data_IF_247586545651
#
_entry.id   IF_247586545651
#
_cell.length_a   1.000
_cell.length_b   1.000
_cell.length_c   1.000
_cell.angle_alpha   90.00
_cell.angle_beta   90.00
_cell.angle_gamma   90.00
#
_symmetry.space_group_name_H-M   'P 1'
#
loop_
_entity.id
_entity.type
_entity.pdbx_description
1 polymer ?
#
# COMPACT_ATOMS: atom_id res chain seq x y z
N UNK A 1 15.21 31.82 49.45
CA UNK A 1 14.36 32.42 48.11
C UNK A 1 15.42 32.64 47.43
N UNK A 2 15.59 32.27 46.01
CA UNK A 2 16.57 32.58 45.17
C UNK A 2 16.61 31.46 43.94
N UNK A 3 15.62 31.62 43.14
CA UNK A 3 14.62 31.03 42.18
C UNK A 3 16.07 31.50 40.74
N UNK A 4 16.93 30.70 40.30
CA UNK A 4 17.23 30.26 39.37
C UNK A 4 16.43 30.56 37.98
N UNK A 5 16.26 31.49 37.12
CA UNK A 5 16.05 31.69 35.94
C UNK A 5 16.66 30.69 34.58
N UNK A 6 15.95 29.61 34.24
CA UNK A 6 16.55 28.90 33.02
C UNK A 6 16.42 30.24 31.64
N UNK A 7 17.29 30.76 31.13
CA UNK A 7 16.90 31.04 29.84
C UNK A 7 16.18 30.55 28.60
N UNK A 8 15.72 30.49 28.10
CA UNK A 8 15.64 29.58 26.79
C UNK A 8 16.70 29.80 26.18
N UNK A 9 17.23 29.09 25.01
CA UNK A 9 18.52 29.55 24.17
C UNK A 9 17.91 29.12 22.58
N UNK A 10 17.70 30.10 21.82
CA UNK A 10 16.79 29.96 20.74
C UNK A 10 17.05 28.43 19.96
N UNK A 11 16.89 28.15 19.19
CA UNK A 11 16.91 26.65 18.48
C UNK A 11 17.69 27.33 16.81
N UNK A 12 19.37 27.17 16.76
CA UNK A 12 19.85 27.66 15.39
C UNK A 12 19.11 26.63 14.62
N UNK A 13 18.62 27.42 13.25
CA UNK A 13 18.24 26.14 12.01
C UNK A 13 19.56 26.07 11.29
N UNK A 14 20.07 25.21 11.34
CA UNK A 14 21.25 24.58 10.73
C UNK A 14 21.05 24.17 9.18
N UNK A 15 21.83 25.00 8.58
CA UNK A 15 21.12 24.93 7.04
C UNK A 15 22.33 24.16 6.75
N UNK A 16 21.84 23.19 6.13
CA UNK A 16 22.31 21.94 5.23
C UNK A 16 22.94 22.39 4.19
N UNK A 17 24.10 22.66 4.36
CA UNK A 17 24.97 23.20 2.44
C UNK A 17 24.99 21.87 2.17
N UNK A 18 24.13 21.43 1.32
CA UNK A 18 24.78 20.47 0.31
C UNK A 18 25.74 20.79 -0.32
N UNK A 19 26.31 19.80 -1.28
CA UNK A 19 27.64 20.53 -1.70
C UNK A 19 27.16 20.66 -3.04
N UNK A 20 27.69 21.07 -4.19
CA UNK A 20 27.06 21.76 -5.32
C UNK A 20 26.71 20.41 -6.36
N UNK A 21 27.62 19.33 -6.29
CA UNK A 21 27.72 18.05 -7.08
C UNK A 21 26.85 17.50 -6.44
N UNK A 22 25.99 17.72 -5.71
CA UNK A 22 24.78 16.58 -5.61
C UNK A 22 23.58 17.30 -6.99
N UNK A 23 23.48 18.59 -6.76
CA UNK A 23 22.90 19.23 -7.75
C UNK A 23 22.76 18.34 -9.47
N UNK A 24 24.19 18.27 -9.99
CA UNK A 24 24.83 17.37 -11.20
C UNK A 24 24.43 15.93 -11.17
N UNK A 25 24.38 15.42 -9.89
CA UNK A 25 24.48 13.83 -9.39
C UNK A 25 23.56 13.07 -10.36
N UNK A 26 23.83 12.88 -11.67
CA UNK A 26 23.14 11.90 -12.70
C UNK A 26 22.78 10.44 -11.90
N UNK A 27 21.51 10.18 -11.70
CA UNK A 27 21.38 9.20 -11.16
C UNK A 27 21.04 7.92 -12.00
N UNK A 28 22.05 6.93 -11.14
CA UNK A 28 22.35 5.38 -11.59
C UNK A 28 21.26 4.46 -12.55
N UNK A 29 21.80 4.19 -13.98
CA UNK A 29 20.68 3.86 -14.71
C UNK A 29 19.95 2.74 -13.83
N UNK A 30 20.22 1.66 -12.77
CA UNK A 30 18.92 1.16 -11.86
C UNK A 30 18.42 1.80 -10.96
N UNK A 31 18.35 2.92 -10.28
CA UNK A 31 17.59 3.99 -9.41
C UNK A 31 16.77 4.56 -10.74
N UNK A 32 16.86 4.82 -11.88
CA UNK A 32 15.86 5.41 -12.81
C UNK A 32 15.24 4.23 -13.67
N UNK A 33 15.86 3.05 -13.43
CA UNK A 33 14.38 2.27 -14.10
C UNK A 33 13.29 1.84 -12.89
N UNK A 34 14.11 1.66 -11.54
CA UNK A 34 13.23 1.24 -10.58
C UNK A 34 11.79 2.66 -10.04
N UNK A 35 12.63 4.18 -10.39
CA UNK A 35 11.80 4.83 -10.15
C UNK A 35 10.40 4.85 -11.38
N UNK A 36 10.83 3.92 -12.29
CA UNK A 36 9.51 4.33 -13.12
C UNK A 36 8.28 2.98 -12.52
N UNK A 37 7.26 4.09 -12.61
CA UNK A 37 5.89 2.95 -12.31
C UNK A 37 5.79 1.63 -13.07
N UNK A 38 6.05 0.10 -11.87
CA UNK A 38 5.66 -1.30 -12.59
C UNK A 38 4.26 -1.15 -13.39
N UNK A 39 3.96 -1.42 -14.52
CA UNK A 39 3.26 -1.64 -15.26
C UNK A 39 2.38 -2.82 -14.70
N UNK A 40 1.03 -2.31 -14.07
CA UNK A 40 0.20 -3.39 -13.40
C UNK A 40 -0.03 -4.13 -14.69
N UNK A 41 0.28 -5.22 -15.03
CA UNK A 41 -0.60 -6.74 -15.91
C UNK A 41 -1.91 -6.97 -15.40
N UNK A 42 -2.45 -5.98 -15.92
CA UNK A 42 -4.57 -6.39 -15.85
C UNK A 42 -5.25 -6.64 -14.62
N UNK A 43 -5.64 -6.11 -13.80
CA UNK A 43 -6.49 -6.52 -12.75
C UNK A 43 -7.89 -7.09 -13.72
N UNK A 44 -8.21 -8.12 -13.45
CA UNK A 44 -9.13 -8.87 -13.52
C UNK A 44 -10.77 -8.12 -13.88
N UNK A 45 -10.69 -7.14 -13.03
CA UNK A 45 -12.04 -6.33 -12.55
C UNK A 45 -12.24 -4.98 -13.15
N UNK A 46 -11.05 -4.00 -14.25
CA UNK A 46 -11.00 -2.67 -14.03
C UNK A 46 -9.82 -2.41 -15.86
N UNK A 47 -10.31 -2.29 -16.70
CA UNK A 47 -10.07 -1.69 -17.69
C UNK A 47 -8.62 -0.46 -16.80
N UNK A 48 -7.28 -0.70 -17.86
CA UNK A 48 -6.23 -0.23 -16.93
C UNK A 48 -6.53 1.48 -17.92
N UNK A 49 -7.49 2.52 -17.07
CA UNK A 49 -7.95 3.54 -17.72
C UNK A 49 -6.60 4.56 -16.78
N UNK A 50 -6.61 6.04 -16.89
CA UNK A 50 -5.74 6.49 -16.03
C UNK A 50 -6.34 6.77 -14.96
N UNK A 51 -5.64 6.88 -13.33
CA UNK A 51 -6.77 6.86 -12.19
C UNK A 51 -7.63 8.12 -12.29
N UNK A 52 -7.29 8.79 -13.06
CA UNK A 52 -8.10 10.03 -13.62
C UNK A 52 -9.66 9.78 -14.06
N UNK A 53 -9.85 8.38 -14.38
CA UNK A 53 -10.83 8.41 -15.12
C UNK A 53 -11.95 7.88 -14.26
N UNK A 54 -13.50 8.36 -13.84
CA UNK A 54 -13.90 7.45 -13.39
C UNK A 54 -14.51 5.92 -13.02
N UNK A 55 -14.06 5.42 -12.51
CA UNK A 55 -14.87 3.68 -12.86
C UNK A 55 -16.00 3.79 -12.92
N UNK A 56 -17.14 4.35 -13.19
CA UNK A 56 -18.72 4.53 -13.69
C UNK A 56 -18.67 5.98 -14.12
N UNK A 57 -19.17 5.77 -15.80
CA UNK A 57 -19.99 7.07 -16.29
C UNK A 57 -20.60 7.87 -15.24
N UNK A 58 -20.21 8.96 -15.26
CA UNK A 58 -20.87 10.26 -14.29
C UNK A 58 -21.57 11.45 -15.19
N UNK A 59 -22.53 11.41 -14.67
CA UNK A 59 -23.47 12.77 -15.68
C UNK A 59 -22.67 14.27 -16.10
N UNK A 60 -22.93 14.92 -16.83
CA UNK A 60 -22.56 15.77 -18.06
C UNK A 60 -22.65 16.81 -16.67
N UNK A 61 -23.40 17.07 -15.95
CA UNK A 61 -24.16 18.23 -14.74
C UNK A 61 -22.84 17.67 -13.89
N UNK A 62 -23.09 16.75 -13.44
CA UNK A 62 -21.84 16.93 -11.99
C UNK A 62 -20.76 16.42 -12.69
N UNK A 63 -20.31 16.53 -13.45
CA UNK A 63 -18.83 16.78 -13.91
C UNK A 63 -18.53 18.14 -14.06
N UNK A 64 -19.59 19.00 -14.17
CA UNK A 64 -19.17 20.54 -14.12
C UNK A 64 -19.53 21.22 -13.16
N UNK A 65 -20.43 20.64 -12.59
CA UNK A 65 -21.04 21.33 -11.29
C UNK A 65 -19.73 21.74 -10.28
N UNK A 66 -20.17 23.02 -9.61
CA UNK A 66 -19.33 24.23 -8.71
C UNK A 66 -19.67 24.18 -8.03
N UNK A 67 -18.79 23.93 -6.99
CA UNK A 67 -18.68 24.36 -5.31
C UNK A 67 -20.26 25.47 -4.87
N UNK A 68 -21.27 24.88 -4.15
CA UNK A 68 -21.62 25.79 -3.77
C UNK A 68 -20.83 27.16 -2.68
N UNK A 69 -20.89 28.25 -2.20
CA UNK A 69 -20.05 29.17 -0.98
C UNK A 69 -20.42 28.17 0.19
N UNK A 70 -20.99 27.70 0.76
CA UNK A 70 -21.09 26.76 1.58
C UNK A 70 -19.91 25.81 1.55
N UNK A 71 -20.26 25.11 0.60
CA UNK A 71 -19.00 23.85 0.53
C UNK A 71 -17.65 24.46 0.59
N UNK A 72 -17.51 25.56 -0.22
CA UNK A 72 -16.11 25.81 -0.15
C UNK A 72 -15.58 26.59 1.32
N UNK A 73 -16.53 26.81 2.15
CA UNK A 73 -16.39 27.57 3.19
C UNK A 73 -15.90 25.93 4.30
N UNK A 74 -16.71 24.98 3.75
CA UNK A 74 -16.69 23.56 4.75
C UNK A 74 -14.76 23.28 4.29
N UNK A 75 -14.40 23.02 2.61
CA UNK A 75 -13.66 22.49 2.46
C UNK A 75 -12.26 23.36 2.57
N UNK A 76 -12.49 24.51 3.17
CA UNK A 76 -11.23 25.25 4.24
C UNK A 76 -10.65 24.37 5.50
N UNK A 77 -9.17 23.73 5.34
CA UNK A 77 -8.93 22.79 6.60
C UNK A 77 -9.06 23.68 8.03
N UNK A 78 -9.46 23.16 9.17
CA UNK A 78 -9.93 23.67 10.16
C UNK A 78 -8.17 24.06 10.33
N UNK A 79 -8.41 25.55 11.76
CA UNK A 79 -6.95 25.56 12.38
C UNK A 79 -6.74 25.14 13.33
N UNK A 80 -5.20 24.50 13.01
CA UNK A 80 -4.54 23.86 13.96
C UNK A 80 -5.13 24.33 15.32
N UNK A 81 -5.36 23.46 15.98
CA UNK A 81 -5.23 24.12 17.98
C UNK A 81 -4.02 24.45 18.59
N UNK A 82 -3.62 26.05 18.73
CA UNK A 82 -2.54 26.32 18.99
C UNK A 82 -1.30 24.88 20.27
N UNK A 83 -2.04 24.17 21.02
CA UNK A 83 -1.79 22.55 20.99
C UNK A 83 -1.72 21.80 20.41
N UNK A 84 -1.65 21.67 19.13
CA UNK A 84 -1.43 20.32 17.98
C UNK A 84 -0.28 20.73 18.03
N UNK A 85 0.65 19.86 18.28
CA UNK A 85 2.11 19.36 18.31
C UNK A 85 1.89 18.62 17.26
N UNK A 86 2.74 18.60 15.98
CA UNK A 86 2.99 17.83 14.70
C UNK A 86 3.75 16.63 15.28
N UNK A 87 3.10 15.18 14.83
CA UNK A 87 3.67 14.04 15.35
C UNK A 87 4.89 13.67 15.65
N UNK A 88 4.62 13.28 16.60
CA UNK A 88 6.83 12.98 16.88
C UNK A 88 7.37 12.68 16.61
N UNK A 89 8.13 13.61 16.59
CA UNK A 89 9.80 13.74 15.97
C UNK A 89 10.37 12.07 16.54
N UNK A 90 10.85 11.27 15.69
CA UNK A 90 11.37 9.96 16.14
C UNK A 90 11.12 9.68 17.41
N UNK A 91 10.34 8.52 17.74
CA UNK A 91 9.85 8.27 19.48
C UNK A 91 10.85 8.01 19.97
N UNK A 92 12.68 7.24 19.32
CA UNK A 92 13.49 6.84 19.69
C UNK A 92 14.81 7.48 18.87
N UNK A 93 15.56 8.17 19.27
CA UNK A 93 16.55 8.50 18.69
C UNK A 93 17.62 7.53 18.76
N UNK A 94 18.17 7.19 17.44
CA UNK A 94 19.20 6.08 17.07
C UNK A 94 20.23 6.56 17.75
N UNK A 95 21.99 5.42 18.31
CA UNK A 95 22.65 5.98 17.95
C UNK A 95 23.41 6.11 16.62
N UNK A 96 24.57 7.15 16.45
CA UNK A 96 25.45 7.46 15.60
C UNK A 96 25.96 5.93 14.85
N UNK A 97 26.66 4.60 15.74
CA UNK A 97 27.16 3.95 15.48
C UNK A 97 26.00 2.68 14.85
N UNK A 98 24.66 2.43 15.37
CA UNK A 98 23.26 1.93 14.85
C UNK A 98 23.02 2.27 13.76
N UNK A 99 23.08 3.79 13.60
CA UNK A 99 22.77 4.26 11.96
C UNK A 99 23.55 3.80 11.02
N UNK A 100 24.77 3.82 11.50
CA UNK A 100 26.42 3.76 10.49
C UNK A 100 26.49 2.06 10.17
N UNK A 101 26.04 1.41 11.03
CA UNK A 101 26.48 -0.10 11.35
C UNK A 101 26.22 -0.50 10.18
N UNK A 102 26.94 -1.79 9.02
CA UNK A 102 27.13 -2.47 8.17
C UNK A 102 26.53 -4.05 8.30
N UNK A 103 25.96 -4.35 7.61
CA UNK A 103 25.41 -6.06 7.68
C UNK A 103 26.67 -6.88 7.82
N UNK A 104 26.15 -8.11 8.71
CA UNK A 104 27.44 -8.50 8.63
C UNK A 104 27.70 -9.82 7.76
N UNK A 105 28.61 -10.49 7.21
CA UNK A 105 28.23 -11.89 6.73
C UNK A 105 26.83 -12.75 7.07
N UNK A 106 26.41 -13.11 8.20
CA UNK A 106 25.71 -14.31 8.31
C UNK A 106 24.13 -13.43 7.95
N UNK A 107 23.94 -11.83 8.47
CA UNK A 107 22.63 -11.24 7.65
C UNK A 107 22.95 -11.19 6.28
N UNK A 108 23.58 -11.10 5.78
CA UNK A 108 23.49 -11.19 4.11
C UNK A 108 23.28 -12.54 3.39
N UNK A 109 23.52 -13.49 4.09
CA UNK A 109 23.27 -15.35 4.14
C UNK A 109 21.81 -14.89 3.97
N UNK A 110 21.38 -15.14 5.42
CA UNK A 110 20.22 -14.92 5.80
C UNK A 110 19.13 -14.36 5.07
N UNK A 111 19.47 -12.88 4.55
CA UNK A 111 18.94 -12.17 3.51
C UNK A 111 18.29 -12.83 2.27
N UNK A 112 19.27 -13.89 1.63
CA UNK A 112 19.03 -14.67 0.51
C UNK A 112 17.95 -15.26 0.69
N UNK A 113 16.85 -15.48 -0.07
CA UNK A 113 15.42 -15.77 0.04
C UNK A 113 15.74 -17.59 -0.22
N UNK A 114 15.19 -18.58 0.33
CA UNK A 114 15.13 -19.96 0.75
C UNK A 114 15.37 -20.01 -0.35
N UNK A 115 15.64 -21.16 -1.08
CA UNK A 115 15.50 -21.88 -2.33
C UNK A 115 14.64 -22.92 -2.15
N UNK A 116 13.49 -23.13 -1.80
CA UNK A 116 12.50 -23.71 -1.52
C UNK A 116 11.78 -24.24 -3.09
N UNK A 117 11.99 -25.44 -3.69
CA UNK A 117 10.95 -25.99 -4.78
C UNK A 117 9.75 -25.54 -4.55
N UNK A 118 9.42 -25.01 -5.50
CA UNK A 118 8.06 -24.15 -5.71
C UNK A 118 7.26 -25.22 -5.42
N UNK A 119 5.98 -25.12 -4.77
CA UNK A 119 5.24 -26.01 -3.98
C UNK A 119 4.40 -26.62 -5.69
N UNK A 120 4.24 -26.06 -7.03
CA UNK A 120 3.57 -26.80 -7.99
C UNK A 120 4.11 -27.76 -8.10
N UNK A 121 5.38 -27.74 -7.66
CA UNK A 121 6.07 -28.87 -8.53
C UNK A 121 6.85 -30.11 -7.43
N UNK A 122 6.54 -30.10 -5.92
CA UNK A 122 6.42 -31.03 -5.31
C UNK A 122 5.15 -32.26 -4.95
N UNK A 123 4.49 -30.94 -4.79
CA UNK A 123 3.20 -31.66 -4.63
C UNK A 123 1.38 -31.51 -5.07
N UNK A 124 2.04 -31.53 -6.77
CA UNK A 124 1.05 -31.82 -8.36
C UNK A 124 0.59 -33.18 -8.04
N UNK A 125 -0.15 -33.21 -7.33
CA UNK A 125 -1.09 -34.76 -7.55
C UNK A 125 -1.93 -34.39 -8.93
N UNK A 126 -1.90 -34.91 -10.12
CA UNK A 126 -2.80 -35.02 -11.41
C UNK A 126 -4.16 -35.17 -10.75
N UNK A 127 -4.22 -36.46 -10.25
CA UNK A 127 -5.24 -36.98 -10.15
C UNK A 127 -5.90 -36.89 -8.83
N UNK A 128 -6.00 -35.84 -8.05
CA UNK A 128 -6.66 -35.31 -6.97
C UNK A 128 -7.53 -35.00 -6.74
N UNK A 129 -8.52 -34.81 -8.40
CA UNK A 129 -9.63 -33.84 -8.89
C UNK A 129 -10.20 -34.70 -9.75
N UNK A 130 -9.78 -35.77 -9.83
CA UNK A 130 -10.15 -37.12 -11.00
C UNK A 130 -10.98 -37.79 -10.05
N UNK A 131 -12.30 -37.35 -10.79
CA UNK A 131 -14.03 -38.28 -10.12
C UNK A 131 -13.57 -39.76 -10.72
N UNK A 132 -14.21 -40.52 -10.09
CA UNK A 132 -14.75 -41.97 -10.47
C UNK A 132 -15.51 -41.92 -11.06
N UNK A 133 -15.75 -42.85 -12.15
CA UNK A 133 -16.76 -42.55 -13.53
C UNK A 133 -18.31 -43.01 -12.87
N UNK A 134 -18.10 -43.91 -11.26
CA UNK A 134 -19.02 -44.53 -10.67
C UNK A 134 -20.19 -43.33 -10.56
N UNK A 135 -19.14 -42.39 -9.73
CA UNK A 135 -19.89 -40.90 -9.36
C UNK A 135 -20.38 -39.48 -10.31
N UNK A 136 -20.05 -40.20 -11.74
CA UNK A 136 -20.21 -39.25 -13.00
C UNK A 136 -22.07 -39.87 -13.41
N UNK A 137 -22.03 -40.95 -12.68
CA UNK A 137 -23.20 -41.70 -12.97
C UNK A 137 -24.31 -42.21 -12.26
N UNK A 138 -23.90 -41.02 -10.86
CA UNK A 138 -24.98 -40.70 -9.96
C UNK A 138 -26.23 -39.82 -10.17
N UNK A 139 -27.35 -40.33 -9.77
CA UNK A 139 -28.27 -39.72 -9.86
C UNK A 139 -29.27 -39.20 -8.46
N UNK A 140 -29.75 -37.83 -8.99
CA UNK A 140 -30.23 -37.56 -7.90
C UNK A 140 -31.08 -38.41 -6.79
N UNK A 141 -31.31 -38.12 -5.53
CA UNK A 141 -32.30 -38.92 -4.85
C UNK A 141 -33.26 -37.72 -4.84
N UNK A 142 -34.95 -38.56 -4.83
CA UNK A 142 -36.20 -37.86 -4.99
C UNK A 142 -36.07 -36.73 -3.85
N UNK A 143 -35.55 -36.98 -3.14
CA UNK A 143 -35.82 -36.11 -1.80
C UNK A 143 -34.82 -34.58 -2.42
N UNK A 144 -34.07 -34.64 -3.12
CA UNK A 144 -32.88 -33.65 -3.63
C UNK A 144 -33.83 -32.69 -4.63
N UNK A 145 -34.60 -33.81 -5.46
CA UNK A 145 -35.66 -33.68 -6.30
C UNK A 145 -36.53 -32.48 -5.85
N UNK A 146 -37.05 -32.98 -4.82
CA UNK A 146 -38.51 -32.05 -4.10
C UNK A 146 -37.65 -30.76 -4.21
N UNK A 147 -36.13 -30.82 -3.58
CA UNK A 147 -35.74 -29.35 -2.91
C UNK A 147 -35.33 -28.44 -4.04
N UNK A 148 -34.62 -28.92 -4.80
CA UNK A 148 -34.16 -28.18 -5.93
C UNK A 148 -35.29 -27.44 -6.89
N UNK A 149 -36.79 -27.60 -6.15
CA UNK A 149 -38.04 -26.87 -7.00
C UNK A 149 -38.22 -25.88 -6.20
N UNK A 150 -38.14 -23.70 -6.74
CA UNK A 150 -38.37 -23.59 -5.96
C UNK A 150 -39.47 -23.07 -4.63
N UNK A 151 -39.25 -22.84 -3.56
CA UNK A 151 -40.41 -22.63 -2.91
C UNK A 151 -41.11 -21.46 -3.05
N UNK A 152 -42.38 -21.84 -3.04
CA UNK A 152 -43.29 -20.71 -4.02
C UNK A 152 -43.69 -19.95 -2.21
N UNK A 153 -43.09 -18.65 -1.90
CA UNK A 153 -43.95 -18.24 -0.92
C UNK A 153 -45.34 -17.37 -1.05
N UNK A 154 -46.48 -17.58 -0.61
CA UNK A 154 -47.62 -16.40 -0.97
C UNK A 154 -47.78 -15.83 0.15
#
# INVERSE_FOLDING_TARGET
>A
MGGKSFQAVPAEFVAVRSKASVLEATAPQGTIRLSKPKPRKTSPCFPLERPEVPIRPISKMARYAVATPRMVELAKPKHFSTECQPGRSEIWSVSRRTARATATPRTLELAQPAKRAPMNTLQYNPDAFTVKEAAKKALCSSRIETLAKPISHS
#
